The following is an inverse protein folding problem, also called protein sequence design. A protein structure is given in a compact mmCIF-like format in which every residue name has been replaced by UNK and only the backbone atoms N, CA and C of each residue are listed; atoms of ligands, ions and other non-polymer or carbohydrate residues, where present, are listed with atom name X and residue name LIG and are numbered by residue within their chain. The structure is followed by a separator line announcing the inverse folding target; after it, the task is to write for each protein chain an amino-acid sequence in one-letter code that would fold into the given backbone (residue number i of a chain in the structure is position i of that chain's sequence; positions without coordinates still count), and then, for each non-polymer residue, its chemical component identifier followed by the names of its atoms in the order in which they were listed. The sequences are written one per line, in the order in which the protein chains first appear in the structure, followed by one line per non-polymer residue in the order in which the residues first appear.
data_IF_864008122889
#
_entry.id   IF_864008122889
#
_cell.length_a   1.000
_cell.length_b   1.000
_cell.length_c   1.000
_cell.angle_alpha   90.00
_cell.angle_beta   90.00
_cell.angle_gamma   90.00
#
_symmetry.space_group_name_H-M   'P 1'
#
loop_
_entity.id
_entity.type
_entity.pdbx_description
1 polymer ?
#
# COMPACT_ATOMS: atom_id res chain seq x y z
N UNK A 1 5.28 -19.92 4.41
CA UNK A 1 5.47 -18.19 3.95
C UNK A 1 4.85 -17.00 4.36
N UNK A 2 3.80 -17.25 5.27
CA UNK A 2 3.25 -16.02 5.34
C UNK A 2 3.76 -14.79 6.56
N UNK A 3 4.14 -14.93 7.38
CA UNK A 3 4.99 -14.39 8.35
C UNK A 3 5.74 -12.54 7.59
N UNK A 4 6.81 -12.86 7.07
CA UNK A 4 7.49 -11.98 6.68
C UNK A 4 6.37 -10.77 5.54
N UNK A 5 5.55 -11.42 5.04
CA UNK A 5 4.60 -9.81 4.48
C UNK A 5 4.28 -8.92 5.86
N UNK A 6 3.72 -9.32 6.80
CA UNK A 6 3.43 -8.54 7.60
C UNK A 6 4.39 -7.33 8.15
N UNK A 7 5.45 -7.30 8.45
CA UNK A 7 6.65 -6.64 8.64
C UNK A 7 6.72 -5.32 7.21
N UNK A 8 6.55 -6.00 6.25
CA UNK A 8 6.60 -5.13 4.87
C UNK A 8 5.05 -4.42 4.53
N UNK A 9 4.19 -4.90 5.02
CA UNK A 9 3.00 -4.15 5.08
C UNK A 9 3.09 -2.45 5.78
N UNK A 10 3.62 -3.13 7.27
CA UNK A 10 3.47 -2.46 8.30
C UNK A 10 4.45 -1.06 7.98
N UNK A 11 5.52 -1.81 7.27
CA UNK A 11 6.71 -0.68 6.77
C UNK A 11 6.14 0.16 5.62
N UNK A 12 5.63 -0.76 4.71
CA UNK A 12 5.03 0.24 3.62
C UNK A 12 4.12 1.56 3.98
N UNK A 13 3.09 1.05 5.12
CA UNK A 13 2.31 2.24 5.60
C UNK A 13 2.61 3.32 6.61
N UNK A 14 3.54 2.95 7.31
CA UNK A 14 4.92 4.40 7.89
C UNK A 14 5.67 4.66 6.83
N UNK A 15 5.97 4.14 5.89
CA UNK A 15 6.74 4.94 5.07
C UNK A 15 5.62 5.53 4.20
N UNK A 16 4.73 5.16 4.07
CA UNK A 16 3.53 5.99 3.18
C UNK A 16 3.42 7.49 4.03
N UNK A 17 3.04 7.20 5.36
CA UNK A 17 2.79 8.11 6.42
C UNK A 17 4.06 9.17 6.16
N UNK A 18 5.19 9.13 6.23
CA UNK A 18 6.17 9.89 5.61
C UNK A 18 6.61 10.15 4.77
N UNK A 19 5.77 9.91 3.41
CA UNK A 19 6.19 10.62 2.82
C UNK A 19 5.10 11.48 2.50
N UNK A 20 3.96 11.52 2.94
CA UNK A 20 2.99 12.38 3.19
C UNK A 20 3.72 13.57 3.68
N UNK A 21 4.08 13.40 5.34
CA UNK A 21 4.53 14.36 5.91
C UNK A 21 5.95 14.88 5.49
N UNK A 22 6.83 14.61 4.63
CA UNK A 22 7.89 14.85 4.53
C UNK A 22 7.89 15.35 3.39
N UNK A 23 6.71 15.35 2.13
CA UNK A 23 6.73 15.63 1.19
C UNK A 23 7.51 15.16 0.02
N UNK A 24 8.02 14.05 0.68
CA UNK A 24 9.26 13.34 -0.30
C UNK A 24 8.66 11.77 -1.09
N UNK A 25 8.19 12.28 -2.31
CA UNK A 25 7.34 11.02 -2.96
C UNK A 25 8.14 10.07 -3.40
N UNK A 26 9.55 9.61 -3.19
CA UNK A 26 10.37 8.58 -3.37
C UNK A 26 9.63 7.45 -2.22
N UNK A 27 9.40 7.57 -0.83
CA UNK A 27 8.95 6.98 -0.08
C UNK A 27 7.74 6.08 -0.46
N UNK A 28 6.97 6.72 -1.24
CA UNK A 28 5.34 5.98 -1.98
C UNK A 28 6.00 5.08 -3.17
N UNK A 29 7.24 5.36 -3.36
CA UNK A 29 7.79 4.69 -4.61
C UNK A 29 7.96 3.12 -3.96
N UNK A 30 9.35 3.45 -2.87
CA UNK A 30 9.35 2.12 -2.23
C UNK A 30 8.44 1.68 -1.05
N UNK A 31 7.39 2.56 -1.11
CA UNK A 31 6.25 1.55 -0.27
C UNK A 31 5.66 0.89 -1.17
N UNK A 32 5.69 1.07 -2.88
CA UNK A 32 4.70 0.39 -3.82
C UNK A 32 5.74 -0.85 -4.14
N UNK A 33 7.23 -0.47 -4.27
CA UNK A 33 7.72 -1.96 -4.54
C UNK A 33 7.72 -2.91 -2.93
N UNK A 34 7.61 -2.73 -1.98
CA UNK A 34 7.02 -3.23 -0.66
C UNK A 34 6.14 -4.46 -0.61
N UNK A 35 4.85 -3.69 -1.59
CA UNK A 35 3.79 -4.44 -1.12
C UNK A 35 3.47 -5.09 -2.56
N UNK A 36 4.00 -4.53 -3.27
CA UNK A 36 4.21 -5.81 -4.88
C UNK A 36 4.51 -6.95 -4.52
N UNK A 37 5.17 -7.68 -3.80
CA UNK A 37 5.20 -9.28 -3.59
C UNK A 37 3.21 -9.39 -3.05
N UNK A 38 3.27 -8.91 -2.18
CA UNK A 38 1.77 -9.18 -1.53
C UNK A 38 0.86 -8.88 -2.50
N UNK A 39 1.28 -7.92 -3.42
CA UNK A 39 -0.36 -7.72 -4.62
C UNK A 39 0.17 -9.13 -5.23
N UNK A 40 0.97 -9.64 -5.69
CA UNK A 40 0.86 -10.66 -6.21
C UNK A 40 0.63 -12.01 -5.66
N UNK A 41 0.94 -11.82 -4.54
CA UNK A 41 -0.12 -13.31 -3.56
C UNK A 41 -1.22 -12.89 -3.16
N UNK A 42 -2.12 -12.09 -3.57
CA UNK A 42 -3.35 -11.16 -3.29
C UNK A 42 -3.96 -11.38 -5.07
N UNK A 43 -3.13 -11.97 -5.70
CA UNK A 43 -3.49 -12.08 -7.24
C UNK A 43 -3.50 -13.52 -7.12
N UNK A 44 -2.45 -14.16 -6.88
CA UNK A 44 -2.86 -15.37 -6.96
C UNK A 44 -4.46 -16.00 -6.25
N UNK A 45 -4.83 -15.38 -5.71
CA UNK A 45 -5.81 -16.02 -4.89
C UNK A 45 -7.18 -15.26 -5.82
N UNK A 46 -8.00 -16.17 -5.80
CA UNK A 46 -9.30 -16.49 -6.50
C UNK A 46 -10.12 -14.81 -6.35
N UNK A 47 -10.31 -14.83 -5.15
CA UNK A 47 -10.85 -13.17 -4.82
C UNK A 47 -10.65 -11.86 -4.78
N UNK A 48 -9.04 -11.74 -5.14
CA UNK A 48 -8.39 -10.63 -5.20
C UNK A 48 -7.73 -10.44 -6.70
N UNK A 49 -8.24 -11.29 -7.71
CA UNK A 49 -7.27 -11.60 -8.67
C UNK A 49 -6.70 -10.70 -9.79
N UNK A 50 -7.64 -9.07 -9.87
CA UNK A 50 -7.23 -8.20 -10.50
C UNK A 50 -7.21 -6.76 -9.46
N UNK A 51 -8.00 -6.87 -8.26
CA UNK A 51 -7.56 -6.31 -7.22
C UNK A 51 -6.34 -6.38 -6.76
N UNK A 52 -5.58 -7.25 -6.08
CA UNK A 52 -4.14 -7.54 -6.27
C UNK A 52 -3.12 -6.76 -6.44
N UNK A 53 -3.05 -6.46 -8.19
CA UNK A 53 -2.37 -5.90 -8.58
C UNK A 53 -2.34 -4.27 -8.69
N UNK A 54 -3.73 -3.52 -8.43
CA UNK A 54 -3.82 -2.25 -8.26
C UNK A 54 -3.46 -1.56 -7.06
N UNK A 55 -3.25 -2.38 -5.93
CA UNK A 55 -2.74 -1.84 -5.01
C UNK A 55 -1.16 -1.11 -4.94
N UNK A 56 -0.33 -1.44 -5.43
CA UNK A 56 1.15 -1.14 -6.03
C UNK A 56 0.70 -0.13 -7.29
N UNK A 57 0.04 -0.23 -7.53
CA UNK A 57 -0.63 1.09 -8.85
C UNK A 57 -0.83 2.86 -7.91
N UNK A 58 -1.89 1.93 -6.62
CA UNK A 58 -2.26 3.35 -6.05
C UNK A 58 -1.27 4.17 -5.50
N UNK A 59 -0.04 3.49 -5.12
CA UNK A 59 1.03 3.72 -4.22
C UNK A 59 1.74 4.46 -4.66
N UNK A 60 2.26 3.82 -6.43
CA UNK A 60 2.45 4.76 -7.35
C UNK A 60 2.33 6.27 -8.10
N UNK A 61 0.29 6.04 -8.12
CA UNK A 61 -0.09 7.37 -8.76
C UNK A 61 -0.33 8.13 -7.14
N UNK A 62 0.01 7.99 -6.05
CA UNK A 62 0.36 8.94 -4.62
C UNK A 62 1.51 9.33 -4.71
N UNK A 63 2.43 9.03 -5.53
CA UNK A 63 3.43 9.48 -5.81
C UNK A 63 3.94 10.32 -6.79
N UNK A 64 3.29 10.45 -7.91
CA UNK A 64 3.02 11.28 -8.84
C UNK A 64 1.93 12.78 -8.17
N UNK A 65 0.73 12.44 -8.04
CA UNK A 65 -0.24 13.74 -7.48
C UNK A 65 0.92 14.03 -6.31
N UNK A 66 1.41 13.44 -5.11
CA UNK A 66 2.66 13.78 -4.34
C UNK A 66 3.36 15.32 -4.84
N UNK A 67 4.28 14.61 -5.89
CA UNK A 67 4.85 15.25 -7.07
C UNK A 67 4.14 16.77 -7.48
N UNK A 68 2.78 16.44 -7.65
CA UNK A 68 2.25 17.93 -8.31
C UNK A 68 1.60 18.54 -7.10
N UNK A 69 1.85 18.76 -5.51
CA UNK A 69 1.38 19.40 -4.56
C UNK A 69 -0.15 18.84 -4.07
N UNK A 70 -0.81 17.74 -5.09
CA UNK A 70 -1.89 17.61 -4.71
C UNK A 70 -2.11 16.77 -3.36
N UNK A 71 -2.27 17.09 -2.13
CA UNK A 71 -2.10 16.93 -1.13
C UNK A 71 -3.17 15.62 -1.04
N UNK A 72 -4.49 16.04 -1.27
CA UNK A 72 -5.85 15.78 -1.14
C UNK A 72 -5.96 14.30 -1.98
N UNK A 73 -5.41 14.35 -2.97
CA UNK A 73 -5.26 13.11 -4.40
C UNK A 73 -4.19 11.96 -3.54
N UNK A 74 -3.43 12.39 -2.80
CA UNK A 74 -2.31 11.90 -2.25
C UNK A 74 -2.66 10.75 -1.89
N UNK A 75 -3.98 11.41 -0.11
CA UNK A 75 -4.64 10.39 1.06
C UNK A 75 -5.63 9.63 -0.17
N UNK A 76 -6.07 10.12 -1.06
CA UNK A 76 -7.60 9.11 -1.40
C UNK A 76 -6.65 8.25 -2.09
N UNK A 77 -5.31 7.93 -3.05
CA UNK A 77 -5.16 7.21 -3.15
C UNK A 77 -4.44 6.18 -2.29
N UNK A 78 -3.73 6.67 -1.48
CA UNK A 78 -2.85 5.71 -0.19
C UNK A 78 -4.40 5.10 0.70
N UNK A 79 -5.44 6.02 0.99
CA UNK A 79 -6.58 5.22 1.69
C UNK A 79 -6.83 3.38 1.29
N UNK A 80 -7.31 3.48 0.04
CA UNK A 80 -7.43 2.04 -0.18
C UNK A 80 -6.56 0.95 0.42
N UNK A 81 -5.18 1.39 -0.19
CA UNK A 81 -4.19 0.54 0.73
C UNK A 81 -3.85 0.47 2.04
N UNK A 82 -4.43 1.50 2.79
CA UNK A 82 -4.37 1.40 4.80
C UNK A 82 -5.36 0.33 4.79
N UNK A 83 -6.83 0.93 4.41
CA UNK A 83 -8.00 -0.07 4.41
C UNK A 83 -7.93 -1.28 4.52
N UNK A 84 -7.05 -2.06 3.59
CA UNK A 84 -7.13 -3.32 3.08
C UNK A 84 -6.52 -3.83 4.02
N UNK A 85 -4.95 -3.45 4.38
CA UNK A 85 -3.67 -4.39 5.26
C UNK A 85 -4.31 -3.88 6.65
N UNK A 86 -5.60 -2.81 6.85
CA UNK A 86 -6.38 -3.14 8.54
C UNK A 86 -7.21 -3.82 8.06
N UNK A 87 -7.75 -4.26 7.04
CA UNK A 87 -9.11 -5.11 7.42
C UNK A 87 -8.43 -6.61 6.71
N UNK A 88 -7.12 -7.03 5.83
CA UNK A 88 -6.19 -8.76 6.48
C UNK A 88 -5.86 -8.47 8.06
N UNK A 89 -5.62 -7.39 8.79
CA UNK A 89 -4.71 -7.53 10.22
C UNK A 89 -6.23 -7.91 10.93
N UNK A 90 -7.25 -7.33 10.71
CA UNK A 90 -8.65 -7.58 11.60
C UNK A 90 -8.89 -8.66 11.28
N UNK A 91 -8.87 -9.47 10.38
CA UNK A 91 -9.58 -10.79 9.58
C UNK A 91 -8.16 -11.91 10.43
N UNK A 92 -6.62 -11.48 10.15
CA UNK A 92 -6.17 -12.80 11.25
C UNK A 92 -6.07 -12.45 12.67
N UNK A 93 -5.95 -11.36 13.44
CA UNK A 93 -6.48 -11.51 14.62
C UNK A 93 -8.01 -12.35 15.20
N UNK A 94 -8.69 -12.26 14.72
CA UNK A 94 -10.51 -13.04 14.44
C UNK A 94 -10.38 -14.08 14.31
N UNK A 95 -8.93 -14.68 13.54
CA UNK A 95 -9.15 -16.03 13.16
C UNK A 95 -8.15 -16.83 14.13
#
# INVERSE_FOLDING_TARGET
MGRFFWPFMIVSIILSIMAFYMKKPFFLVISSLLIAPLSLYLAATPSFKWWGLVFPLFYLGAAFTLRKNSRWLTVFLIAPNILLIGWIGYNVMNQ
#
